data_IF_968533907819
#
_entry.id   IF_968533907819
#
_cell.length_a   1.000
_cell.length_b   1.000
_cell.length_c   1.000
_cell.angle_alpha   90.00
_cell.angle_beta   90.00
_cell.angle_gamma   90.00
#
_symmetry.space_group_name_H-M   'P 1'
#
loop_
_entity.id
_entity.type
_entity.pdbx_description
1 polymer ?
#
# COMPACT_ATOMS: atom_id res chain seq x y z
N UNK A 1 -1.46 -26.48 35.41
CA UNK A 1 -0.07 -28.13 34.86
C UNK A 1 -0.66 -28.30 33.40
N UNK A 2 -0.44 -27.09 32.63
CA UNK A 2 -0.70 -27.79 31.03
C UNK A 2 -0.26 -29.24 30.93
N UNK A 3 -1.03 -30.17 30.19
CA UNK A 3 -0.46 -31.37 29.98
C UNK A 3 0.31 -31.00 28.65
N UNK A 4 1.62 -32.06 28.34
CA UNK A 4 2.46 -32.05 27.23
C UNK A 4 1.80 -32.05 26.36
N UNK A 5 0.71 -32.86 26.07
CA UNK A 5 -0.33 -33.19 25.19
C UNK A 5 -0.92 -32.14 24.92
N UNK A 6 -0.86 -31.05 25.33
CA UNK A 6 -1.98 -29.59 24.89
C UNK A 6 -1.44 -29.13 23.94
N UNK A 7 0.28 -28.87 23.88
CA UNK A 7 0.81 -27.81 23.83
C UNK A 7 0.98 -27.66 21.90
N UNK A 8 0.83 -28.74 21.44
CA UNK A 8 0.34 -28.78 19.99
C UNK A 8 -0.78 -27.89 19.52
N UNK A 9 -2.07 -27.94 19.99
CA UNK A 9 -3.02 -27.41 19.86
C UNK A 9 -2.80 -26.01 20.09
N UNK A 10 -2.34 -25.61 21.20
CA UNK A 10 -1.94 -24.31 21.68
C UNK A 10 -1.15 -23.32 21.25
N UNK A 11 -0.24 -23.99 20.72
CA UNK A 11 0.83 -23.54 19.27
C UNK A 11 0.17 -23.17 18.15
N UNK A 12 -0.72 -24.44 17.52
CA UNK A 12 -1.85 -23.93 16.55
C UNK A 12 -2.12 -23.05 16.39
N UNK A 13 -3.02 -22.93 17.95
CA UNK A 13 -4.03 -21.71 17.88
C UNK A 13 -2.96 -20.53 17.78
N UNK A 14 -1.91 -20.16 18.64
CA UNK A 14 -1.14 -19.06 18.84
C UNK A 14 -0.63 -18.68 17.55
N UNK A 15 0.20 -19.43 16.47
CA UNK A 15 0.57 -19.55 15.09
C UNK A 15 -0.74 -18.72 14.04
N UNK A 16 -1.74 -19.64 14.61
CA UNK A 16 -2.64 -19.13 13.30
C UNK A 16 -2.76 -17.46 13.96
N UNK A 17 -3.08 -17.32 15.29
CA UNK A 17 -3.69 -15.91 15.78
C UNK A 17 -2.33 -14.98 15.56
N UNK A 18 -1.90 -15.27 15.55
CA UNK A 18 -0.20 -14.53 15.35
C UNK A 18 -0.16 -13.83 13.89
N UNK A 19 -0.45 -15.29 13.23
CA UNK A 19 -0.45 -15.13 11.47
C UNK A 19 -1.25 -14.11 11.57
N UNK A 20 -2.70 -13.93 11.48
CA UNK A 20 -3.67 -13.26 11.18
C UNK A 20 -3.43 -11.30 12.05
N UNK A 21 -2.55 -10.94 12.74
CA UNK A 21 -2.17 -10.21 12.78
C UNK A 21 -0.95 -9.18 12.44
N UNK A 22 -0.20 -10.08 11.49
CA UNK A 22 0.81 -9.37 10.92
C UNK A 22 0.79 -8.85 9.52
N UNK A 23 -0.55 -9.46 8.77
CA UNK A 23 -0.47 -9.47 7.55
C UNK A 23 -1.29 -7.92 7.09
N UNK A 24 -2.12 -7.15 8.16
CA UNK A 24 -3.07 -5.96 7.47
C UNK A 24 -2.51 -4.41 7.14
N UNK A 25 -0.96 -4.39 7.09
CA UNK A 25 -0.32 -2.95 6.99
C UNK A 25 0.79 -3.54 6.19
N UNK A 26 0.34 -3.52 4.85
CA UNK A 26 1.07 -3.87 4.04
C UNK A 26 1.72 -3.05 3.16
N UNK A 27 2.61 -2.09 2.72
CA UNK A 27 3.27 -1.40 1.70
C UNK A 27 3.83 -1.88 0.36
N UNK A 28 2.89 -2.01 -0.61
CA UNK A 28 3.21 -2.91 -1.85
C UNK A 28 3.87 -1.62 -2.79
N UNK A 29 5.31 -1.60 -2.83
CA UNK A 29 6.20 -1.27 -4.24
C UNK A 29 7.38 -1.51 -4.74
N UNK A 30 7.57 -1.45 -6.27
CA UNK A 30 6.39 -0.87 -7.26
C UNK A 30 5.49 -1.64 -7.47
N UNK A 31 3.99 -0.89 -7.71
CA UNK A 31 3.10 -1.38 -8.23
C UNK A 31 2.48 -0.56 -9.68
N UNK A 32 2.13 -1.74 -10.67
CA UNK A 32 2.11 -0.58 -11.94
C UNK A 32 0.50 -0.97 -12.26
N UNK A 33 -0.18 0.03 -12.74
CA UNK A 33 -1.43 0.57 -13.05
C UNK A 33 -1.48 0.56 -14.50
N UNK A 34 -2.64 -0.58 -15.08
CA UNK A 34 -3.04 -0.11 -16.43
C UNK A 34 -3.65 1.18 -16.85
N UNK A 35 -3.27 1.77 -18.06
CA UNK A 35 -3.72 2.97 -18.02
C UNK A 35 -3.95 3.04 -19.51
N UNK A 36 -4.81 3.62 -20.18
CA UNK A 36 -4.97 4.11 -21.49
C UNK A 36 -4.10 5.60 -21.48
N UNK A 37 -3.32 6.21 -21.20
CA UNK A 37 -2.88 7.41 -20.90
C UNK A 37 -1.43 6.74 -21.87
N UNK A 38 -0.97 7.31 -23.08
CA UNK A 38 -0.16 7.71 -24.04
C UNK A 38 0.91 7.26 -23.56
N UNK A 39 1.43 7.78 -22.63
CA UNK A 39 2.33 7.68 -21.61
C UNK A 39 2.89 6.33 -20.90
N UNK A 40 1.76 4.93 -20.77
CA UNK A 40 1.74 3.68 -21.03
C UNK A 40 1.02 3.77 -19.37
N UNK A 41 1.40 2.72 -18.69
CA UNK A 41 1.39 2.33 -17.17
C UNK A 41 1.70 3.07 -16.17
N UNK A 42 0.88 3.83 -15.42
CA UNK A 42 1.07 4.45 -14.42
C UNK A 42 1.22 3.16 -13.01
N UNK A 43 3.15 3.65 -13.00
CA UNK A 43 3.49 3.40 -12.06
C UNK A 43 2.91 3.56 -10.52
N UNK A 44 2.95 3.13 -9.04
CA UNK A 44 2.55 3.89 -8.30
C UNK A 44 2.28 3.06 -6.58
N UNK A 45 1.95 3.25 -5.75
CA UNK A 45 1.60 2.18 -4.60
C UNK A 45 0.46 1.72 -4.40
N UNK A 46 0.59 0.48 -2.99
CA UNK A 46 -0.57 0.17 -2.89
C UNK A 46 -0.42 -0.03 -0.98
N UNK A 47 -1.57 0.51 -0.68
CA UNK A 47 -0.85 0.30 0.92
C UNK A 47 -2.41 -0.43 1.41
N UNK A 48 -1.95 -1.00 3.28
CA UNK A 48 -3.18 -1.32 3.82
C UNK A 48 -3.55 -2.45 4.09
N UNK A 49 -5.02 -2.83 4.10
CA UNK A 49 -5.59 -4.30 3.85
C UNK A 49 -5.51 -4.51 2.79
N UNK A 50 -4.71 -5.72 2.16
CA UNK A 50 -4.34 -6.07 0.34
C UNK A 50 -5.12 -7.42 0.47
N UNK A 51 -5.34 -7.97 1.70
CA UNK A 51 -6.26 -9.40 1.52
C UNK A 51 -7.33 -9.29 1.55
N UNK A 52 -8.24 -9.21 0.10
CA UNK A 52 -10.06 -8.89 0.44
C UNK A 52 -9.87 -7.82 0.69
N UNK A 53 -10.23 -6.70 0.53
CA UNK A 53 -10.17 -5.49 0.85
C UNK A 53 -11.43 -5.49 0.03
N UNK A 54 -12.47 -5.22 0.83
CA UNK A 54 -13.60 -4.80 0.47
C UNK A 54 -14.29 -3.33 0.14
N UNK A 55 -13.25 -2.24 0.46
CA UNK A 55 -13.45 -0.87 0.08
C UNK A 55 -11.95 -0.21 -0.17
N UNK A 56 -11.46 0.49 -1.54
CA UNK A 56 -9.99 0.64 -1.68
C UNK A 56 -10.43 2.56 -2.41
N UNK A 57 -9.55 3.28 -1.65
CA UNK A 57 -9.84 4.48 -2.01
C UNK A 57 -8.16 4.90 -2.58
N UNK A 58 -8.53 5.60 -3.61
CA UNK A 58 -7.28 6.60 -4.21
C UNK A 58 -7.12 7.67 -3.87
N UNK A 59 -5.70 7.63 -3.78
CA UNK A 59 -4.91 8.89 -3.08
C UNK A 59 -4.38 10.12 -4.45
N UNK A 60 -4.91 10.66 -4.65
CA UNK A 60 -3.66 11.73 -5.83
C UNK A 60 -2.98 12.23 -5.36
N UNK A 61 -1.52 12.35 -6.09
CA UNK A 61 -0.49 13.30 -5.63
C UNK A 61 -0.82 14.68 -5.98
N UNK A 62 -0.23 15.86 -5.19
CA UNK A 62 -0.50 17.45 -5.34
C UNK A 62 0.62 17.51 -6.13
N UNK A 63 0.76 18.85 -6.85
CA UNK A 63 1.34 19.65 -8.20
C UNK A 63 2.72 19.39 -8.40
N UNK A 64 3.31 18.85 -7.53
CA UNK A 64 4.76 18.57 -7.07
C UNK A 64 5.36 17.34 -7.39
N UNK A 65 4.40 16.14 -7.35
CA UNK A 65 4.88 14.72 -7.94
C UNK A 65 4.33 13.90 -6.31
N UNK A 66 4.48 12.64 -7.30
CA UNK A 66 4.03 11.65 -5.95
C UNK A 66 5.06 11.85 -4.90
N UNK A 67 5.17 11.76 -3.52
CA UNK A 67 6.52 11.25 -2.67
C UNK A 67 6.03 10.92 -1.49
N UNK A 68 7.22 10.80 -0.71
CA UNK A 68 6.87 9.64 0.37
C UNK A 68 5.95 10.39 1.66
N UNK A 69 5.81 11.32 1.86
CA UNK A 69 4.61 12.22 2.87
C UNK A 69 3.27 11.52 1.80
N UNK A 70 3.14 11.60 0.93
CA UNK A 70 1.58 11.14 -0.12
C UNK A 70 1.45 9.83 0.19
N UNK A 71 2.58 8.93 0.28
CA UNK A 71 2.48 7.57 0.54
C UNK A 71 2.37 7.31 1.87
N UNK A 72 2.68 7.85 2.93
CA UNK A 72 2.94 7.85 4.21
C UNK A 72 1.19 8.16 4.80
N UNK A 73 0.70 9.24 4.37
CA UNK A 73 -0.57 9.65 4.56
C UNK A 73 -1.65 8.78 4.03
N UNK A 74 -0.87 8.05 2.56
CA UNK A 74 -2.28 6.81 2.15
C UNK A 74 -2.27 5.59 2.92
N UNK A 75 -1.02 5.27 3.58
CA UNK A 75 -0.87 4.49 4.50
C UNK A 75 -1.71 4.56 5.95
N UNK A 76 -1.35 6.05 6.76
CA UNK A 76 -2.18 6.26 7.67
C UNK A 76 -3.40 5.96 7.52
N UNK A 77 -4.16 6.86 6.28
CA UNK A 77 -5.53 7.06 6.04
C UNK A 77 -6.24 5.36 5.91
N UNK A 78 -5.27 4.22 5.34
CA UNK A 78 -5.67 3.04 5.10
C UNK A 78 -5.85 2.28 5.95
N UNK A 79 -4.85 2.75 7.23
CA UNK A 79 -4.47 2.05 8.70
C UNK A 79 -6.39 2.52 9.34
N UNK A 80 -6.51 3.72 9.60
CA UNK A 80 -7.49 4.14 10.03
C UNK A 80 -8.82 3.63 10.04
N UNK A 81 -8.90 3.53 8.48
CA UNK A 81 -10.15 3.33 7.68
C UNK A 81 -10.33 1.83 7.40
N UNK A 82 -9.36 0.88 7.97
CA UNK A 82 -9.81 -0.05 7.51
C UNK A 82 -9.74 -0.85 6.02
N UNK A 83 -9.32 -0.26 4.76
CA UNK A 83 -9.35 -0.65 3.99
C UNK A 83 -8.11 -0.21 3.27
N UNK A 84 -7.90 -0.52 1.92
CA UNK A 84 -6.35 -0.53 1.07
C UNK A 84 -6.61 0.68 0.50
N UNK A 85 -6.07 1.24 0.04
CA UNK A 85 -5.54 2.72 -0.65
C UNK A 85 -4.49 2.43 -2.21
N UNK A 86 -4.66 3.25 -3.15
CA UNK A 86 -4.01 3.24 -4.30
C UNK A 86 -3.16 4.60 -4.24
N UNK A 87 -1.99 4.95 -4.50
CA UNK A 87 -1.54 6.03 -4.75
C UNK A 87 -0.94 6.03 -6.30
N UNK A 88 -1.43 6.54 -7.21
CA UNK A 88 -0.77 6.66 -8.85
C UNK A 88 0.06 7.74 -9.03
N UNK A 89 1.07 7.52 -9.13
CA UNK A 89 2.32 8.18 -9.51
C UNK A 89 2.25 8.83 -11.23
N UNK A 90 1.33 10.17 -11.06
CA UNK A 90 1.21 10.34 -12.08
C UNK A 90 2.10 10.84 -13.29
N UNK A 91 3.38 11.53 -12.06
CA UNK A 91 4.23 12.25 -12.99
C UNK A 91 5.38 10.92 -13.55
N UNK A 92 5.18 9.66 -12.77
CA UNK A 92 5.97 8.23 -13.58
C UNK A 92 7.23 8.67 -12.92
N UNK A 93 7.82 9.03 -11.80
CA UNK A 93 9.04 9.00 -10.91
C UNK A 93 9.63 10.26 -10.98
N UNK A 94 8.89 11.15 -11.69
CA UNK A 94 9.26 12.85 -11.83
C UNK A 94 9.08 13.27 -10.67
N UNK A 95 9.59 14.54 -10.54
CA UNK A 95 8.88 16.15 -9.82
C UNK A 95 8.76 17.21 -10.49
N UNK A 96 7.86 18.13 -10.25
CA UNK A 96 7.98 19.12 -11.17
C UNK A 96 9.32 19.97 -11.66
N UNK A 97 9.94 20.03 -10.60
CA UNK A 97 11.50 20.25 -10.43
C UNK A 97 12.07 19.61 -11.94
N UNK A 98 11.94 18.61 -11.92
CA UNK A 98 12.44 17.85 -13.04
C UNK A 98 11.65 18.12 -14.78
N UNK A 99 10.32 18.26 -14.25
CA UNK A 99 9.68 18.69 -15.79
C UNK A 99 9.85 19.84 -15.98
N UNK A 100 9.99 21.04 -15.46
CA UNK A 100 10.05 22.38 -15.77
C UNK A 100 11.43 22.45 -16.19
N UNK A 101 12.36 21.90 -15.22
CA UNK A 101 14.01 21.67 -16.65
C UNK A 101 14.16 21.20 -17.53
N UNK A 102 13.32 20.45 -18.34
CA UNK A 102 13.33 19.73 -19.30
C UNK A 102 12.15 20.96 -20.55
N UNK A 103 11.63 21.48 -20.06
CA UNK A 103 11.00 22.17 -21.36
C UNK A 103 11.45 23.64 -21.72
N UNK A 104 12.68 24.08 -20.79
CA UNK A 104 13.91 25.27 -21.46
C UNK A 104 14.86 24.52 -22.53
#
# INVERSE_FOLDING_TARGET
MLLLEELPGFLTVLINVHMRFDSVYVQKEPVTFTSLNPLGECPGSLNGAMRAPTKCLVVVQEWWGMNEQIKQQALDIATLGKFATMVPDLYRGKWLTTLLTRSI
#
